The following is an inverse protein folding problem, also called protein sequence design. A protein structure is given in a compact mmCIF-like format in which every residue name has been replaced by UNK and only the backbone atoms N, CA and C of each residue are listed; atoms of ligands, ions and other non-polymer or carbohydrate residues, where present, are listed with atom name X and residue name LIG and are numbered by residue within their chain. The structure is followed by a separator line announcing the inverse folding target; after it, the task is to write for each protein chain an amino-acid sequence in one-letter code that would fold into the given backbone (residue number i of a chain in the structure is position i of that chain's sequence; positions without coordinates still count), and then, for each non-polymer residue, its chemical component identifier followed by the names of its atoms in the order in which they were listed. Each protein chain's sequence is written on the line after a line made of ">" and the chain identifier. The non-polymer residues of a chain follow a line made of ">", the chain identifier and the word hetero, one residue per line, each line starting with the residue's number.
data_IF_016546431658
#
_entry.id   IF_016546431658
#
_cell.length_a   1.000
_cell.length_b   1.000
_cell.length_c   1.000
_cell.angle_alpha   90.00
_cell.angle_beta   90.00
_cell.angle_gamma   90.00
#
_symmetry.space_group_name_H-M   'P 1'
#
loop_
_entity.id
_entity.type
_entity.pdbx_description
1 polymer ?
#
# COMPACT_ATOMS: atom_id res chain seq x y z
N UNK A 1 -9.93 -14.34 -14.72
CA UNK A 1 -9.04 -13.90 -13.65
C UNK A 1 -8.71 -12.53 -14.82
N UNK A 2 -9.07 -11.26 -13.82
CA UNK A 2 -8.89 -10.24 -15.19
C UNK A 2 -8.30 -9.40 -13.37
N UNK A 3 -7.02 -8.23 -14.59
CA UNK A 3 -6.20 -7.34 -13.67
C UNK A 3 -6.35 -6.40 -14.32
N UNK A 4 -6.39 -5.18 -13.25
CA UNK A 4 -6.41 -3.48 -13.57
C UNK A 4 -5.37 -3.29 -12.73
N UNK A 5 -4.06 -2.64 -13.11
CA UNK A 5 -3.31 -1.24 -12.38
C UNK A 5 -2.80 -0.22 -13.02
N UNK A 6 -2.94 0.53 -11.97
CA UNK A 6 -2.70 1.74 -12.72
C UNK A 6 -1.61 2.63 -11.89
N UNK A 7 -1.00 3.47 -12.25
CA UNK A 7 -0.16 4.76 -11.10
C UNK A 7 -0.99 6.00 -11.70
N UNK A 8 -1.20 6.73 -10.21
CA UNK A 8 -1.52 8.17 -9.62
C UNK A 8 -0.10 8.91 -9.50
N UNK A 9 -0.01 9.82 -10.32
CA UNK A 9 1.62 10.63 -9.72
C UNK A 9 0.85 12.51 -9.79
N UNK A 10 1.58 12.96 -8.77
CA UNK A 10 1.57 14.45 -8.83
C UNK A 10 2.62 15.40 -9.67
N UNK A 11 2.49 16.24 -9.33
CA UNK A 11 2.77 17.23 -10.21
C UNK A 11 4.35 17.27 -10.13
N UNK A 12 4.89 16.77 -9.07
CA UNK A 12 6.65 16.38 -8.87
C UNK A 12 6.99 15.50 -9.60
N UNK A 13 8.30 15.94 -9.89
CA UNK A 13 9.17 14.84 -10.94
C UNK A 13 9.93 14.03 -10.65
N UNK A 14 10.56 14.03 -8.96
CA UNK A 14 11.33 13.44 -8.28
C UNK A 14 10.86 13.85 -6.72
N UNK A 15 11.05 12.37 -5.97
CA UNK A 15 10.75 12.45 -4.77
C UNK A 15 9.83 12.68 -3.86
N UNK A 16 8.66 12.58 -4.63
CA UNK A 16 7.06 12.69 -4.27
C UNK A 16 6.72 11.13 -3.79
N UNK A 17 5.79 11.56 -3.08
CA UNK A 17 4.60 9.62 -2.85
C UNK A 17 3.92 9.09 -4.03
N UNK A 18 4.59 8.91 -4.41
CA UNK A 18 3.56 7.54 -5.72
C UNK A 18 2.83 6.84 -5.11
N UNK A 19 1.51 6.91 -5.61
CA UNK A 19 0.09 6.16 -5.30
C UNK A 19 -0.09 5.01 -6.64
N UNK A 20 0.04 3.51 -6.32
CA UNK A 20 -0.78 2.71 -7.55
C UNK A 20 -1.90 2.24 -6.96
N UNK A 21 -2.78 1.75 -8.18
CA UNK A 21 -4.01 0.90 -7.74
C UNK A 21 -3.31 -0.17 -8.61
N UNK A 22 -3.94 -1.70 -7.98
CA UNK A 22 -4.44 -2.55 -8.36
C UNK A 22 -5.97 -3.73 -8.04
N UNK A 23 -6.62 -3.90 -8.75
CA UNK A 23 -7.56 -4.57 -8.86
C UNK A 23 -7.67 -5.66 -9.60
N UNK A 24 -7.81 -7.16 -9.06
CA UNK A 24 -8.35 -8.36 -9.30
C UNK A 24 -8.93 -9.30 -8.52
N UNK A 25 -10.09 -9.59 -9.58
CA UNK A 25 -11.30 -10.18 -9.80
C UNK A 25 -11.40 -11.84 -10.60
N UNK A 26 -12.01 -12.31 -10.37
CA UNK A 26 -12.50 -13.29 -10.91
C UNK A 26 -13.37 -13.09 -12.09
N UNK A 27 -14.00 -12.12 -12.62
CA UNK A 27 -14.33 -11.46 -13.28
C UNK A 27 -14.34 -10.35 -14.33
N UNK A 28 -15.00 -9.30 -15.09
CA UNK A 28 -14.14 -8.50 -15.88
C UNK A 28 -14.18 -7.22 -14.71
N UNK A 29 -13.38 -6.40 -15.37
CA UNK A 29 -12.69 -5.25 -14.31
C UNK A 29 -13.76 -4.08 -14.91
N UNK A 30 -15.03 -3.24 -14.81
CA UNK A 30 -15.28 -2.60 -15.45
C UNK A 30 -14.85 -1.49 -15.23
N UNK A 31 -14.60 -1.25 -13.87
CA UNK A 31 -14.44 0.21 -12.94
C UNK A 31 -13.47 0.80 -13.29
N UNK A 32 -12.77 1.96 -13.51
CA UNK A 32 -11.89 2.74 -14.12
C UNK A 32 -11.49 4.01 -13.74
N UNK A 33 -11.45 3.76 -12.25
CA UNK A 33 -11.11 4.93 -11.47
C UNK A 33 -10.10 4.68 -10.27
N UNK A 34 -9.37 5.61 -9.10
CA UNK A 34 -8.66 5.25 -7.90
C UNK A 34 -9.18 4.29 -7.30
N UNK A 35 -8.63 3.60 -6.49
CA UNK A 35 -9.53 2.60 -5.20
C UNK A 35 -9.51 3.82 -4.47
N UNK A 36 -11.01 3.95 -3.50
CA UNK A 36 -11.47 4.30 -2.73
C UNK A 36 -11.45 3.66 -0.95
N UNK A 37 -11.89 2.80 -1.12
CA UNK A 37 -11.89 1.97 -0.13
C UNK A 37 -11.10 0.21 -0.32
N UNK A 38 -9.58 0.33 -0.32
CA UNK A 38 -9.24 -0.75 -0.40
C UNK A 38 -9.22 -1.35 0.40
N UNK A 39 -8.78 -3.12 0.41
CA UNK A 39 -8.59 -4.44 0.86
C UNK A 39 -7.53 -4.10 1.42
N UNK A 40 -6.70 -3.79 0.59
CA UNK A 40 -4.50 -4.45 0.94
C UNK A 40 -4.62 -2.16 0.87
N UNK A 41 -3.61 -2.73 1.63
CA UNK A 41 -2.71 -0.89 1.80
C UNK A 41 -1.13 -1.56 1.82
N UNK A 42 -0.16 -1.44 0.70
CA UNK A 42 1.08 -1.71 0.12
C UNK A 42 1.55 -0.35 0.65
N UNK A 43 2.85 -0.05 1.90
CA UNK A 43 3.44 0.87 1.85
C UNK A 43 5.17 0.27 1.74
N UNK A 44 5.73 0.63 0.51
CA UNK A 44 7.40 0.18 0.07
C UNK A 44 8.19 0.69 1.04
N UNK A 45 7.93 2.20 1.58
CA UNK A 45 8.99 3.23 2.29
C UNK A 45 8.20 3.10 3.61
N UNK A 46 8.51 2.39 4.88
CA UNK A 46 8.17 2.92 5.94
C UNK A 46 7.74 4.26 6.88
N UNK A 47 9.01 5.27 5.86
CA UNK A 47 8.78 7.22 6.15
C UNK A 47 7.16 7.50 5.30
N UNK A 48 7.06 6.84 4.37
CA UNK A 48 5.19 7.23 3.52
C UNK A 48 4.12 7.25 5.01
N UNK A 49 3.90 6.42 6.05
CA UNK A 49 2.78 6.57 6.80
C UNK A 49 3.01 7.75 7.88
N UNK A 50 3.78 8.54 7.87
CA UNK A 50 4.74 9.50 8.31
C UNK A 50 3.77 10.89 7.82
N UNK A 51 3.66 10.85 6.80
CA UNK A 51 3.54 11.87 5.92
C UNK A 51 2.06 11.89 4.50
N UNK A 52 1.67 10.56 4.91
CA UNK A 52 0.29 10.54 4.11
C UNK A 52 -0.42 9.78 5.02
N UNK A 53 -2.09 9.87 5.21
CA UNK A 53 -2.49 9.08 5.60
C UNK A 53 -2.73 7.41 4.89
N UNK A 54 -1.87 6.71 4.80
CA UNK A 54 -2.22 5.08 4.30
C UNK A 54 -3.08 4.97 4.56
N UNK A 55 -3.79 4.64 5.53
CA UNK A 55 -4.49 4.26 5.55
C UNK A 55 -6.23 4.71 5.91
N UNK A 56 -6.46 5.53 4.74
CA UNK A 56 -7.40 6.34 4.46
C UNK A 56 -8.01 5.51 3.54
N UNK A 57 -9.34 5.56 4.01
CA UNK A 57 -10.35 4.48 3.23
C UNK A 57 -10.19 3.31 3.33
N UNK A 58 -9.24 2.59 4.19
CA UNK A 58 -9.00 1.00 3.98
C UNK A 58 -10.82 0.70 4.79
N UNK A 59 -10.92 -0.62 4.94
CA UNK A 59 -11.96 -1.35 5.12
C UNK A 59 -11.78 -1.69 6.25
N UNK A 60 -12.76 -1.62 7.58
CA UNK A 60 -12.27 -2.13 8.95
C UNK A 60 -11.41 -4.07 8.77
N UNK A 61 -11.98 -4.85 7.61
CA UNK A 61 -11.13 -5.79 7.78
C UNK A 61 -9.84 -6.06 6.86
N UNK A 62 -9.47 -5.18 6.25
CA UNK A 62 -8.54 -4.33 5.44
C UNK A 62 -7.21 -4.92 5.86
N UNK A 63 -6.00 -4.70 5.33
CA UNK A 63 -4.23 -5.20 5.79
C UNK A 63 -3.90 -4.47 5.40
N UNK A 64 -2.66 -4.11 6.18
CA UNK A 64 -1.57 -3.17 6.10
C UNK A 64 -0.09 -4.02 5.61
N UNK A 65 0.41 -3.39 4.94
CA UNK A 65 1.94 -4.43 4.99
C UNK A 65 2.97 -3.74 4.37
N UNK A 66 3.34 -3.13 5.09
CA UNK A 66 4.74 -2.32 5.46
C UNK A 66 6.63 -2.61 5.22
N UNK A 67 6.98 -2.72 4.48
CA UNK A 67 8.14 -2.50 4.06
C UNK A 67 9.13 -1.97 5.37
N UNK A 68 9.55 -2.56 6.25
CA UNK A 68 10.62 -2.42 7.45
C UNK A 68 10.90 -4.06 8.49
N UNK A 69 11.84 -3.44 8.49
CA UNK A 69 12.56 -4.43 9.54
C UNK A 69 12.07 -4.56 11.07
N UNK A 70 11.07 -3.11 11.47
CA UNK A 70 10.61 -3.02 12.59
C UNK A 70 8.89 -4.18 12.90
N UNK A 71 9.02 -4.58 13.70
CA UNK A 71 7.43 -5.64 14.43
C UNK A 71 6.29 -4.58 13.55
N UNK A 72 5.08 -5.40 13.48
CA UNK A 72 4.03 -4.71 13.82
C UNK A 72 3.97 -3.91 14.26
N UNK A 73 3.59 -4.35 15.61
CA UNK A 73 3.39 -3.24 16.88
C UNK A 73 4.42 -2.11 17.07
N UNK A 74 5.32 -1.94 16.51
CA UNK A 74 6.18 -0.67 16.70
C UNK A 74 5.65 0.12 15.68
N UNK A 75 4.31 -0.28 14.24
CA UNK A 75 3.90 1.00 14.04
C UNK A 75 3.01 2.04 14.21
N UNK A 76 2.97 3.20 14.65
CA UNK A 76 2.62 3.80 15.46
C UNK A 76 1.31 4.63 13.95
N UNK A 77 0.46 3.28 13.68
CA UNK A 77 -0.78 3.38 13.04
C UNK A 77 -2.06 2.72 14.10
N UNK A 78 -2.84 3.83 13.63
CA UNK A 78 -4.09 3.06 14.72
C UNK A 78 -5.03 2.20 13.80
N UNK A 79 -4.83 0.98 13.86
CA UNK A 79 -5.37 0.09 12.77
C UNK A 79 -4.90 -1.46 13.41
N UNK A 80 -5.88 -2.35 13.15
CA UNK A 80 -5.34 -3.87 13.81
C UNK A 80 -4.25 -4.47 12.67
N UNK A 81 -5.00 -4.66 12.06
CA UNK A 81 -4.21 -6.14 10.84
C UNK A 81 -2.76 -5.59 9.98
N UNK A 82 -2.12 -5.04 11.09
CA UNK A 82 -0.39 -4.91 10.32
C UNK A 82 0.25 -5.97 10.13
N UNK A 83 0.78 -6.15 9.17
CA UNK A 83 1.99 -6.96 8.51
C UNK A 83 3.21 -6.33 8.46
N UNK A 84 4.22 -6.79 8.48
CA UNK A 84 5.38 -5.79 8.42
C UNK A 84 6.73 -6.77 7.58
N UNK A 85 7.53 -6.63 6.66
CA UNK A 85 8.46 -7.55 6.09
C UNK A 85 9.83 -6.67 5.72
N UNK A 86 10.85 -6.90 6.14
CA UNK A 86 12.54 -6.48 5.61
C UNK A 86 12.62 -6.84 3.95
N UNK A 87 11.94 -6.32 3.14
CA UNK A 87 11.99 -6.36 1.87
C UNK A 87 13.34 -5.87 1.47
N UNK A 88 13.69 -4.95 2.04
CA UNK A 88 14.93 -4.01 1.55
C UNK A 88 15.98 -5.27 1.94
N UNK A 89 16.47 -5.23 3.25
CA UNK A 89 17.09 -6.61 3.39
C UNK A 89 17.10 -8.07 2.67
N UNK A 90 16.20 -8.82 2.88
CA UNK A 90 15.86 -9.40 1.38
C UNK A 90 16.23 -9.24 0.19
N UNK A 91 16.25 -8.32 -0.05
CA UNK A 91 16.59 -7.72 -1.54
C UNK A 91 18.19 -7.80 -1.69
N UNK A 92 18.96 -7.48 -0.65
CA UNK A 92 20.60 -6.86 -0.68
C UNK A 92 21.36 -8.30 -0.23
N UNK A 93 20.63 -9.34 -0.08
CA UNK A 93 21.25 -10.80 0.61
C UNK A 93 20.95 -11.54 0.12
N UNK A 94 20.34 -11.08 -1.53
CA UNK A 94 20.01 -12.17 -3.08
C UNK A 94 21.08 -11.88 -4.14
#
# INVERSE_FOLDING_TARGET
>A
MSAQAFPHFGAERRGAPVKAFARISDGPILVHSQIYNPEYVIVLDSKLYKIVDVIKGLKDDGVVLINTAKKPEEIPLKYERIATVDATGIALEL
#
